data_IF_520280212495
#
_entry.id   IF_520280212495
#
_cell.length_a   1.000
_cell.length_b   1.000
_cell.length_c   1.000
_cell.angle_alpha   90.00
_cell.angle_beta   90.00
_cell.angle_gamma   90.00
#
_symmetry.space_group_name_H-M   'P 1'
#
loop_
_entity.id
_entity.type
_entity.pdbx_description
1 polymer ?
#
# COMPACT_ATOMS: atom_id res chain seq x y z
N UNK A 1 17.37 -10.59 -29.26
CA UNK A 1 17.13 -10.87 -28.40
C UNK A 1 16.29 -10.73 -27.50
N UNK A 2 15.78 -9.30 -27.38
CA UNK A 2 14.65 -9.18 -27.01
C UNK A 2 13.03 -9.44 -27.67
N UNK A 3 13.05 -9.29 -29.07
CA UNK A 3 12.23 -9.96 -29.54
C UNK A 3 11.78 -11.13 -29.03
N UNK A 4 12.73 -12.16 -29.73
CA UNK A 4 12.33 -13.52 -29.47
C UNK A 4 11.73 -13.84 -27.65
N UNK A 5 12.11 -13.14 -26.66
CA UNK A 5 11.39 -12.84 -25.35
C UNK A 5 10.27 -12.27 -24.88
N UNK A 6 10.10 -11.49 -25.92
CA UNK A 6 8.64 -10.63 -26.08
C UNK A 6 7.98 -11.63 -26.45
N UNK A 7 7.90 -12.44 -27.42
CA UNK A 7 7.64 -13.66 -28.43
C UNK A 7 6.90 -14.57 -27.25
N UNK A 8 7.82 -15.13 -26.38
CA UNK A 8 7.83 -16.27 -25.19
C UNK A 8 7.10 -15.81 -24.49
N UNK A 9 7.06 -14.20 -23.81
CA UNK A 9 6.28 -13.95 -22.70
C UNK A 9 4.62 -13.62 -23.33
N UNK A 10 4.48 -13.00 -24.39
CA UNK A 10 3.14 -13.14 -24.82
C UNK A 10 2.42 -14.63 -25.20
N UNK A 11 3.48 -15.84 -25.09
CA UNK A 11 2.70 -16.95 -25.48
C UNK A 11 2.44 -17.49 -24.35
N UNK A 12 2.88 -17.12 -23.48
CA UNK A 12 2.82 -17.24 -21.60
C UNK A 12 1.77 -16.80 -20.76
N UNK A 13 1.45 -15.71 -21.62
CA UNK A 13 0.42 -14.76 -21.26
C UNK A 13 -1.30 -15.14 -21.59
N UNK A 14 -1.68 -15.03 -19.96
CA UNK A 14 -3.31 -15.31 -20.35
C UNK A 14 -4.08 -13.75 -19.92
N UNK A 15 -5.50 -13.39 -20.75
CA UNK A 15 -5.90 -12.70 -20.59
C UNK A 15 -6.67 -12.33 -18.74
N UNK A 16 -6.45 -11.37 -18.12
CA UNK A 16 -7.20 -11.15 -17.32
C UNK A 16 -8.07 -10.09 -17.10
N UNK A 17 -9.44 -10.52 -16.84
CA UNK A 17 -10.34 -9.44 -16.76
C UNK A 17 -10.38 -8.35 -15.46
N UNK A 18 -9.96 -7.04 -15.48
CA UNK A 18 -10.02 -6.15 -14.21
C UNK A 18 -11.31 -5.40 -14.27
N UNK A 19 -11.99 -5.38 -14.62
CA UNK A 19 -13.21 -4.53 -14.66
C UNK A 19 -14.12 -4.77 -13.47
N UNK A 20 -13.86 -4.32 -12.36
CA UNK A 20 -14.33 -3.85 -11.22
C UNK A 20 -13.88 -2.86 -10.31
N UNK A 21 -14.88 -2.60 -9.89
CA UNK A 21 -14.84 -1.02 -9.09
C UNK A 21 -13.66 -0.70 -8.02
N UNK A 22 -12.95 -1.62 -7.51
CA UNK A 22 -11.84 -1.68 -6.79
C UNK A 22 -10.64 -1.45 -7.18
N UNK A 23 -10.18 -1.68 -8.55
CA UNK A 23 -9.06 -1.56 -9.94
C UNK A 23 -8.87 -0.51 -9.67
N UNK A 24 -9.27 0.67 -9.99
CA UNK A 24 -9.04 2.20 -10.01
C UNK A 24 -8.41 2.35 -8.70
N UNK A 25 -9.23 2.52 -7.50
CA UNK A 25 -8.83 3.23 -6.23
C UNK A 25 -7.71 2.26 -5.85
N UNK A 26 -7.34 1.17 -6.29
CA UNK A 26 -6.32 0.15 -5.88
C UNK A 26 -4.61 0.63 -6.18
N UNK A 27 -5.39 0.76 -7.73
CA UNK A 27 -4.35 1.58 -8.55
C UNK A 27 -3.54 2.73 -7.60
N UNK A 28 -4.14 3.89 -7.37
CA UNK A 28 -4.25 5.21 -6.90
C UNK A 28 -3.85 4.62 -5.26
N UNK A 29 -4.24 3.47 -4.95
CA UNK A 29 -3.98 3.67 -3.57
C UNK A 29 -2.29 3.32 -3.49
N UNK A 30 -2.10 2.32 -4.88
CA UNK A 30 -0.53 2.30 -4.80
C UNK A 30 0.50 3.39 -4.95
N UNK A 31 0.11 4.33 -6.26
CA UNK A 31 0.77 5.42 -6.22
C UNK A 31 0.81 6.51 -5.31
N UNK A 32 0.07 6.75 -4.67
CA UNK A 32 0.15 7.74 -3.34
C UNK A 32 0.69 6.87 -2.18
N UNK A 33 0.66 5.96 -2.04
CA UNK A 33 1.78 5.13 -0.68
C UNK A 33 3.20 5.18 -1.79
N UNK A 34 3.47 5.72 -3.18
CA UNK A 34 4.62 5.70 -3.96
C UNK A 34 5.20 7.12 -3.66
N UNK A 35 4.03 7.60 -3.77
CA UNK A 35 4.41 9.69 -3.67
C UNK A 35 4.56 9.48 -2.49
N UNK A 36 4.04 9.14 -0.80
CA UNK A 36 4.53 9.04 0.58
C UNK A 36 6.15 8.62 0.36
N UNK A 37 6.66 7.76 0.60
CA UNK A 37 7.49 6.96 0.12
C UNK A 37 8.51 7.47 -0.20
N UNK A 38 8.29 8.42 -1.66
CA UNK A 38 9.32 9.25 -2.43
C UNK A 38 9.66 10.78 -1.78
N UNK A 39 8.85 11.37 -0.83
CA UNK A 39 8.81 12.58 -0.22
C UNK A 39 10.04 12.19 1.47
N UNK A 40 9.33 10.88 2.20
CA UNK A 40 10.15 10.51 3.21
C UNK A 40 11.12 9.91 2.56
N UNK A 41 11.95 9.44 1.47
CA UNK A 41 12.85 8.96 1.07
C UNK A 41 14.01 10.10 1.03
N UNK A 42 13.65 11.36 -0.07
CA UNK A 42 14.50 12.69 0.09
C UNK A 42 14.54 13.73 1.07
N UNK A 43 13.23 13.30 2.14
CA UNK A 43 14.01 13.69 3.51
C UNK A 43 14.88 12.97 4.21
N UNK A 44 14.90 11.54 4.57
CA UNK A 44 15.97 11.12 5.20
C UNK A 44 17.15 11.46 4.14
N UNK A 45 17.30 10.97 2.60
CA UNK A 45 18.54 11.54 1.53
C UNK A 45 19.17 12.96 1.94
N UNK A 46 18.18 14.30 1.77
CA UNK A 46 18.83 15.17 1.60
C UNK A 46 18.58 16.17 2.76
N UNK A 47 18.00 15.71 3.71
CA UNK A 47 18.01 16.20 5.07
C UNK A 47 18.30 15.35 6.31
N UNK A 48 18.93 14.55 6.64
CA UNK A 48 19.03 13.70 7.28
C UNK A 48 18.17 13.50 8.21
N UNK A 49 17.11 13.50 7.72
CA UNK A 49 15.84 12.90 8.64
C UNK A 49 15.03 13.88 8.93
N UNK A 50 15.52 15.25 9.30
CA UNK A 50 15.08 16.31 9.86
C UNK A 50 13.68 16.42 8.96
N UNK A 51 12.53 16.53 9.63
CA UNK A 51 11.25 17.04 9.39
C UNK A 51 10.52 17.94 9.80
N UNK A 52 10.35 18.83 8.52
CA UNK A 52 10.61 20.49 8.61
C UNK A 52 8.37 20.52 8.73
N UNK A 53 8.18 21.53 8.70
CA UNK A 53 6.60 21.68 9.03
C UNK A 53 5.62 22.16 7.91
N UNK A 54 6.69 22.22 6.28
CA UNK A 54 6.55 22.17 5.10
C UNK A 54 6.00 20.60 4.83
N UNK A 55 7.24 19.75 5.15
CA UNK A 55 7.22 18.11 5.30
C UNK A 55 5.97 18.08 5.79
N UNK A 56 5.62 18.09 7.23
CA UNK A 56 4.78 17.36 7.85
C UNK A 56 3.45 17.49 7.30
N UNK A 57 3.36 19.23 6.83
CA UNK A 57 1.84 19.20 5.59
C UNK A 57 2.03 18.59 4.40
N UNK A 58 3.10 18.24 3.92
CA UNK A 58 3.05 17.81 3.00
C UNK A 58 3.04 16.14 2.89
N UNK A 59 3.51 15.61 3.81
CA UNK A 59 3.19 14.15 4.22
C UNK A 59 2.08 13.73 4.36
N UNK A 60 0.89 14.65 5.28
CA UNK A 60 0.15 14.64 5.29
C UNK A 60 -1.49 14.95 4.49
N UNK A 61 -0.92 15.44 3.42
CA UNK A 61 -1.61 15.42 1.75
C UNK A 61 -1.21 13.87 1.38
N UNK A 62 -0.30 13.38 1.50
CA UNK A 62 0.06 11.88 0.33
C UNK A 62 -1.01 11.42 1.63
N UNK A 63 -0.59 10.79 3.03
CA UNK A 63 -1.37 10.03 4.03
C UNK A 63 -3.23 10.31 3.93
N UNK A 64 -3.80 11.39 3.61
CA UNK A 64 -4.98 11.98 3.24
C UNK A 64 -5.08 11.39 1.66
N UNK A 65 -4.71 11.45 0.41
CA UNK A 65 -4.72 10.52 0.13
C UNK A 65 -5.02 9.23 -0.37
N UNK A 66 -3.56 8.50 0.42
CA UNK A 66 -3.90 7.19 0.84
C UNK A 66 -5.10 6.70 1.52
N UNK A 67 -5.56 7.48 2.34
CA UNK A 67 -6.57 7.53 3.04
C UNK A 67 -7.98 7.59 2.11
N UNK A 68 -7.99 7.99 1.46
CA UNK A 68 -9.19 8.57 0.91
C UNK A 68 -9.18 7.40 -0.44
N UNK A 69 -8.39 6.65 -0.81
CA UNK A 69 -7.88 5.46 -1.82
C UNK A 69 -8.68 3.88 -0.93
N UNK A 70 -8.02 3.92 0.28
CA UNK A 70 -8.07 3.03 1.38
C UNK A 70 -9.77 3.06 1.35
N UNK A 71 -10.44 3.99 1.61
CA UNK A 71 -11.30 4.34 2.16
C UNK A 71 -12.53 4.03 1.00
N UNK A 72 -12.31 4.35 -0.51
CA UNK A 72 -12.94 4.02 -1.46
C UNK A 72 -12.95 2.29 -2.14
N UNK A 73 -11.79 1.97 -1.91
CA UNK A 73 -11.60 0.18 -1.54
C UNK A 73 -12.78 -0.47 -0.68
N UNK A 74 -12.36 0.02 0.70
CA UNK A 74 -13.56 -0.25 2.11
C UNK A 74 -14.64 -0.15 1.50
N UNK A 75 -15.52 0.69 1.09
CA UNK A 75 -16.52 1.12 0.25
C UNK A 75 -17.25 0.42 -0.59
N UNK A 76 -16.28 -0.16 -1.93
CA UNK A 76 -16.85 -0.74 -2.94
C UNK A 76 -16.90 -2.13 -1.94
N UNK A 77 -16.13 -2.31 -1.05
CA UNK A 77 -16.43 -4.07 0.03
C UNK A 77 -17.97 -3.85 0.89
N UNK A 78 -18.36 -2.78 0.93
CA UNK A 78 -19.51 -2.57 1.51
C UNK A 78 -18.76 -2.89 2.93
N UNK A 79 -17.80 -2.66 3.61
CA UNK A 79 -16.62 -2.26 4.52
C UNK A 79 -16.56 -1.38 5.42
N UNK A 80 -16.60 -1.00 6.22
CA UNK A 80 -16.54 0.42 7.17
C UNK A 80 -15.22 0.32 7.81
N UNK A 81 -14.23 1.61 7.62
CA UNK A 81 -13.12 1.85 7.82
C UNK A 81 -13.17 1.18 9.24
N UNK A 82 -14.14 1.31 9.95
CA UNK A 82 -14.29 0.83 11.60
C UNK A 82 -13.52 -0.53 12.03
N UNK A 83 -15.12 -1.21 10.77
CA UNK A 83 -14.52 -2.65 10.77
C UNK A 83 -13.49 -3.07 10.50
N UNK A 84 -12.70 -2.95 9.45
CA UNK A 84 -11.37 -3.05 9.18
C UNK A 84 -10.18 -2.42 10.35
N UNK A 85 -10.41 -1.59 10.96
CA UNK A 85 -9.72 -1.45 11.92
C UNK A 85 -9.86 -2.10 13.45
N UNK A 86 -11.14 -2.50 13.96
CA UNK A 86 -11.26 -3.58 14.65
C UNK A 86 -10.77 -4.73 14.40
N UNK A 87 -10.83 -5.06 13.19
CA UNK A 87 -10.28 -6.52 12.81
C UNK A 87 -8.78 -6.37 12.91
N UNK A 88 -7.92 -5.28 12.28
CA UNK A 88 -6.51 -5.46 12.36
C UNK A 88 -6.30 -5.45 13.64
N UNK A 89 -6.89 -4.50 14.76
CA UNK A 89 -6.90 -4.47 16.56
C UNK A 89 -6.89 -6.22 16.90
N UNK A 90 -7.96 -6.24 16.66
CA UNK A 90 -8.16 -7.80 17.43
C UNK A 90 -7.23 -9.01 16.81
N UNK A 91 -6.94 -8.85 15.79
CA UNK A 91 -6.10 -9.75 15.30
C UNK A 91 -4.44 -9.40 15.34
N UNK A 92 -4.09 -7.90 15.63
CA UNK A 92 -2.64 -8.17 16.31
C UNK A 92 -2.25 -8.09 17.78
N UNK A 93 -3.49 -7.94 19.04
CA UNK A 93 -3.56 -8.18 19.94
C UNK A 93 -3.38 -9.54 20.21
N UNK A 94 -3.75 -10.74 19.32
CA UNK A 94 -3.93 -11.58 19.50
C UNK A 94 -2.55 -12.56 19.40
N UNK A 95 -1.85 -11.56 18.17
CA UNK A 95 -0.71 -11.64 18.32
C UNK A 95 0.13 -11.68 19.15
N UNK A 96 0.19 -10.51 19.96
CA UNK A 96 1.00 -10.29 21.23
C UNK A 96 0.85 -11.06 22.52
N UNK A 97 -0.71 -11.32 22.39
CA UNK A 97 -0.68 -12.62 23.52
C UNK A 97 -0.13 -13.50 23.72
N UNK A 98 0.00 -14.03 21.92
CA UNK A 98 0.81 -15.11 21.51
C UNK A 98 2.43 -15.39 22.05
N UNK A 99 2.63 -14.24 21.62
CA UNK A 99 4.16 -14.07 21.71
C UNK A 99 4.79 -14.10 20.35
N UNK A 100 4.00 -13.58 19.75
CA UNK A 100 4.33 -14.08 17.82
C UNK A 100 4.29 -12.40 17.42
N UNK A 101 4.69 -11.26 18.31
CA UNK A 101 5.00 -10.42 17.19
C UNK A 101 6.48 -10.19 17.10
N UNK A 102 7.12 -11.05 17.42
CA UNK A 102 8.55 -10.85 16.51
C UNK A 102 8.43 -11.39 15.52
N UNK A 103 8.44 -10.92 14.17
CA UNK A 103 8.81 -11.96 12.84
C UNK A 103 9.75 -12.32 12.90
N UNK A 104 9.85 -13.75 13.00
CA UNK A 104 11.02 -14.35 11.90
C UNK A 104 10.15 -14.67 10.91
N UNK A 105 10.08 -14.11 9.82
CA UNK A 105 9.88 -14.22 8.56
C UNK A 105 10.88 -14.27 7.57
N UNK A 106 11.34 -15.95 8.08
CA UNK A 106 12.79 -16.20 7.27
C UNK A 106 12.36 -17.42 7.40
N UNK A 107 11.65 -18.40 6.33
CA UNK A 107 11.31 -20.07 6.05
C UNK A 107 10.28 -19.44 5.23
N UNK A 108 10.49 -19.63 3.83
CA UNK A 108 9.58 -19.97 2.60
C UNK A 108 10.37 -20.58 1.44
#
# INVERSE_FOLDING_TARGET
MFDWYQAQSFATWGVIETNHPIVYPTLGLTNEAGELAGKVKKIFRDRDGQITEADREALKGELGDVLWYLTQICTQLDLSLAEVAQANIAKLSSRRERGKIGGDGDDR
#
